data_IF_134317349526
#
_entry.id   IF_134317349526
#
_cell.length_a   1.000
_cell.length_b   1.000
_cell.length_c   1.000
_cell.angle_alpha   90.00
_cell.angle_beta   90.00
_cell.angle_gamma   90.00
#
_symmetry.space_group_name_H-M   'P 1'
#
loop_
_entity.id
_entity.type
_entity.pdbx_description
1 polymer ?
#
# COMPACT_ATOMS: atom_id res chain seq x y z
N UNK A 1 25.26 -34.15 -22.00
CA UNK A 1 25.74 -32.68 -21.49
C UNK A 1 24.31 -32.62 -20.24
N UNK A 2 24.40 -32.00 -19.21
CA UNK A 2 23.74 -31.41 -17.75
C UNK A 2 23.07 -30.35 -18.37
N UNK A 3 21.87 -30.05 -17.81
CA UNK A 3 21.17 -28.99 -17.89
C UNK A 3 21.79 -27.71 -17.16
N UNK A 4 22.40 -27.91 -16.37
CA UNK A 4 23.23 -26.94 -15.52
C UNK A 4 24.91 -26.65 -16.63
N UNK A 5 24.98 -27.42 -17.31
CA UNK A 5 25.75 -27.11 -18.42
C UNK A 5 25.43 -26.83 -19.65
N UNK A 6 24.39 -26.57 -19.98
CA UNK A 6 23.61 -26.09 -21.27
C UNK A 6 23.15 -24.64 -21.16
N UNK A 7 22.98 -24.28 -19.79
CA UNK A 7 21.83 -23.08 -19.58
C UNK A 7 22.75 -22.06 -18.57
N UNK A 8 24.10 -22.56 -17.96
CA UNK A 8 24.46 -22.24 -16.96
C UNK A 8 24.23 -22.02 -15.10
N UNK A 9 24.92 -21.84 -14.24
CA UNK A 9 24.38 -21.99 -12.70
C UNK A 9 23.53 -21.21 -12.83
N UNK A 10 22.18 -21.45 -11.74
CA UNK A 10 21.37 -20.14 -11.77
C UNK A 10 21.36 -19.42 -11.15
N UNK A 11 21.17 -17.89 -11.73
CA UNK A 11 21.21 -16.49 -10.92
C UNK A 11 20.70 -16.59 -9.75
N UNK A 12 21.22 -15.79 -8.86
CA UNK A 12 20.42 -15.57 -7.18
C UNK A 12 20.09 -14.24 -7.82
N UNK A 13 18.68 -14.11 -8.37
CA UNK A 13 17.85 -12.70 -8.16
C UNK A 13 18.73 -12.49 -6.83
N UNK A 14 18.89 -11.17 -6.28
CA UNK A 14 19.00 -10.48 -5.30
C UNK A 14 17.77 -10.11 -5.40
N UNK A 15 16.96 -10.06 -4.18
CA UNK A 15 15.24 -9.59 -4.03
C UNK A 15 15.07 -7.81 -4.30
N UNK A 16 13.99 -7.99 -5.17
CA UNK A 16 13.67 -6.61 -5.09
C UNK A 16 13.34 -5.07 -4.22
N UNK A 17 13.83 -4.37 -4.71
CA UNK A 17 14.16 -3.33 -3.93
C UNK A 17 13.11 -2.88 -2.64
N UNK A 18 13.23 -3.13 -1.55
CA UNK A 18 12.04 -2.62 -0.77
C UNK A 18 11.40 -1.67 -1.13
N UNK A 19 10.28 -1.75 -1.28
CA UNK A 19 9.24 0.17 -1.68
C UNK A 19 9.48 0.38 -0.22
N UNK A 20 9.48 1.88 -0.41
CA UNK A 20 9.05 3.11 0.85
C UNK A 20 8.04 2.86 1.09
N UNK A 21 7.17 3.21 2.95
CA UNK A 21 5.93 3.30 2.64
C UNK A 21 5.14 4.08 1.93
N UNK A 22 5.48 5.03 1.36
CA UNK A 22 5.46 6.34 0.48
C UNK A 22 4.80 5.35 -0.76
N UNK A 23 5.43 4.56 -1.34
CA UNK A 23 5.68 3.74 -2.57
C UNK A 23 4.27 2.86 -2.39
N UNK A 24 4.21 2.70 -1.11
CA UNK A 24 2.99 1.55 -1.24
C UNK A 24 2.00 1.62 -0.81
N UNK A 25 2.26 3.02 -0.32
CA UNK A 25 0.49 3.76 -0.13
C UNK A 25 0.12 4.32 -1.19
N UNK A 26 1.15 4.78 -2.21
CA UNK A 26 0.56 4.99 -3.66
C UNK A 26 0.08 4.20 -4.51
N UNK A 27 0.99 3.03 -4.56
CA UNK A 27 0.27 1.70 -4.94
C UNK A 27 -0.82 1.22 -4.66
N UNK A 28 -1.14 1.12 -3.29
CA UNK A 28 -2.55 1.42 -2.62
C UNK A 28 -3.33 2.56 -3.25
N UNK A 29 -3.16 3.29 -2.96
CA UNK A 29 -4.15 4.09 -3.95
C UNK A 29 -4.48 4.25 -5.30
N UNK A 30 -3.90 3.99 -6.21
CA UNK A 30 -3.65 3.51 -7.51
C UNK A 30 -4.99 1.87 -7.39
N UNK A 31 -4.35 1.28 -6.76
CA UNK A 31 -5.20 -0.08 -6.52
C UNK A 31 -7.05 -0.19 -6.12
N UNK A 32 -7.05 1.15 -5.29
CA UNK A 32 -8.77 1.95 -4.91
C UNK A 32 -9.37 2.42 -6.03
N UNK A 33 -8.70 3.28 -6.71
CA UNK A 33 -9.10 3.85 -7.91
C UNK A 33 -10.22 2.55 -8.79
N UNK A 34 -9.31 1.68 -8.78
CA UNK A 34 -9.45 0.46 -9.77
C UNK A 34 -10.74 -0.23 -9.29
N UNK A 35 -10.63 -0.20 -7.78
CA UNK A 35 -11.64 -1.09 -7.58
C UNK A 35 -12.98 0.24 -7.28
N UNK A 36 -13.05 1.52 -7.29
CA UNK A 36 -13.79 2.46 -7.19
C UNK A 36 -14.25 2.37 -8.67
N UNK A 37 -14.05 2.09 -9.71
CA UNK A 37 -13.92 2.10 -11.04
C UNK A 37 -14.76 0.59 -11.25
N UNK A 38 -15.19 -0.69 -10.21
CA UNK A 38 -15.74 -1.70 -10.52
C UNK A 38 -14.69 -3.10 -10.62
N UNK A 39 -13.84 -2.48 -10.85
CA UNK A 39 -12.36 -3.79 -10.82
C UNK A 39 -12.33 -4.41 -9.83
N UNK A 40 -12.38 -5.95 -10.06
CA UNK A 40 -12.04 -6.72 -8.39
C UNK A 40 -10.22 -6.67 -8.87
N UNK A 41 -9.73 -6.40 -7.59
CA UNK A 41 -8.08 -6.09 -7.65
C UNK A 41 -7.65 -7.09 -6.81
N UNK A 42 -6.88 -7.65 -6.83
CA UNK A 42 -6.09 -9.30 -6.09
C UNK A 42 -5.13 -8.73 -4.98
N UNK A 43 -4.58 -9.21 -4.37
CA UNK A 43 -3.48 -9.16 -3.30
C UNK A 43 -2.77 -10.09 -4.23
N UNK A 44 -1.03 -9.90 -4.09
CA UNK A 44 -0.37 -10.38 -5.19
C UNK A 44 -0.10 -11.79 -4.50
N UNK A 45 0.02 -11.67 -2.53
CA UNK A 45 0.45 -13.12 -1.77
C UNK A 45 -0.54 -14.08 -2.16
N UNK A 46 -2.01 -13.03 -1.50
CA UNK A 46 -2.84 -14.13 -1.27
C UNK A 46 -4.14 -14.43 -2.60
N UNK A 47 -4.05 -13.78 -3.26
CA UNK A 47 -4.80 -14.35 -4.45
C UNK A 47 -6.09 -13.61 -3.76
N UNK A 48 -6.21 -12.65 -2.96
CA UNK A 48 -7.33 -12.41 -2.30
C UNK A 48 -8.34 -11.13 -2.70
N UNK A 49 -9.52 -11.10 -2.60
CA UNK A 49 -9.82 -9.82 -3.48
C UNK A 49 -9.20 -8.36 -1.75
N UNK A 50 -9.04 -7.01 -3.00
CA UNK A 50 -8.19 -6.54 -1.77
C UNK A 50 -9.67 -5.34 -1.66
N UNK A 51 -9.84 -5.06 -0.60
CA UNK A 51 -10.75 -4.28 0.47
C UNK A 51 -10.96 -2.89 -0.35
N UNK A 52 -12.24 -2.43 -0.52
CA UNK A 52 -12.21 -0.81 -0.89
C UNK A 52 -12.13 -0.34 0.56
N UNK A 53 -11.40 1.01 0.96
CA UNK A 53 -10.97 1.74 1.84
C UNK A 53 -12.26 2.58 2.10
N UNK A 54 -13.35 2.45 1.11
CA UNK A 54 -14.37 3.46 1.67
C UNK A 54 -15.50 2.09 1.98
N UNK A 55 -16.38 2.14 3.21
CA UNK A 55 -16.93 0.89 3.48
C UNK A 55 -18.08 2.30 4.64
N UNK A 56 -19.29 1.31 4.82
CA UNK A 56 -19.94 2.10 5.61
C UNK A 56 -20.12 3.85 5.86
N UNK A 57 -19.70 4.37 4.46
CA UNK A 57 -19.77 5.89 4.92
C UNK A 57 -18.49 6.60 5.37
N UNK A 58 -17.56 5.63 5.50
CA UNK A 58 -16.56 5.33 6.18
C UNK A 58 -15.27 5.84 5.45
N UNK A 59 -14.17 6.85 5.05
CA UNK A 59 -13.03 6.42 4.41
C UNK A 59 -11.76 5.94 5.40
N UNK A 60 -11.35 4.79 5.25
CA UNK A 60 -10.23 4.47 6.26
C UNK A 60 -9.08 3.86 5.12
N UNK A 61 -8.11 4.82 5.12
CA UNK A 61 -6.66 4.54 4.49
C UNK A 61 -5.76 3.40 4.82
N UNK A 62 -4.75 2.52 4.25
CA UNK A 62 -3.94 1.56 4.90
C UNK A 62 -2.53 1.65 3.82
N UNK A 63 -1.87 1.68 4.64
CA UNK A 63 -0.29 1.02 3.87
C UNK A 63 -0.10 -0.14 4.33
N UNK A 64 0.14 -1.03 3.27
CA UNK A 64 0.31 -2.29 3.45
C UNK A 64 -0.90 -3.10 4.39
N UNK A 65 -0.94 -3.65 6.04
CA UNK A 65 -1.84 -3.86 6.63
C UNK A 65 -2.17 -2.87 7.71
N UNK A 66 -1.60 -1.66 7.60
CA UNK A 66 -1.57 -0.33 8.73
C UNK A 66 -2.62 0.11 8.30
N UNK A 67 -3.81 0.36 9.00
CA UNK A 67 -4.54 1.93 8.85
C UNK A 67 -3.47 2.96 9.09
N UNK A 68 -3.35 4.58 7.97
CA UNK A 68 -2.76 5.30 7.84
C UNK A 68 -3.07 5.88 8.77
N UNK A 69 -4.26 6.23 10.13
CA UNK A 69 -4.23 7.10 11.11
C UNK A 69 -4.96 6.01 11.90
N UNK A 70 -4.82 5.31 12.14
CA UNK A 70 -4.93 4.09 13.42
C UNK A 70 -5.91 3.88 13.29
N UNK A 71 -6.77 4.13 14.37
CA UNK A 71 -8.27 3.96 14.80
C UNK A 71 -8.95 4.81 13.90
N UNK A 72 -8.99 5.83 13.78
CA UNK A 72 -9.95 6.87 12.98
C UNK A 72 -10.14 6.65 11.74
N UNK A 73 -11.38 7.08 10.96
CA UNK A 73 -11.62 6.90 10.00
C UNK A 73 -12.56 8.49 9.48
N UNK A 74 -12.66 8.85 8.75
CA UNK A 74 -12.79 9.70 7.69
C UNK A 74 -14.53 9.72 7.54
N UNK A 75 -15.44 10.48 7.74
CA UNK A 75 -16.65 10.22 7.08
C UNK A 75 -16.85 10.95 5.62
N UNK A 76 -17.58 9.85 4.55
CA UNK A 76 -17.56 10.27 3.27
C UNK A 76 -18.71 9.64 2.84
N UNK A 77 -19.42 10.60 2.16
CA UNK A 77 -20.66 10.65 1.60
C UNK A 77 -21.20 9.79 0.33
N UNK A 78 -22.05 8.96 -0.18
CA UNK A 78 -21.87 8.52 -1.38
C UNK A 78 -21.46 9.52 -2.22
N UNK A 79 -20.91 9.31 -3.09
CA UNK A 79 -20.38 10.11 -4.44
C UNK A 79 -19.40 10.59 -4.51
N UNK A 80 -18.74 10.39 -3.43
CA UNK A 80 -17.74 11.38 -2.87
C UNK A 80 -16.25 10.57 -3.01
N UNK A 81 -16.16 9.14 -2.84
CA UNK A 81 -15.29 8.68 -2.64
C UNK A 81 -13.87 8.86 -3.86
N UNK A 82 -14.43 8.98 -4.98
CA UNK A 82 -13.49 9.14 -6.03
C UNK A 82 -12.88 10.79 -5.79
N UNK A 83 -13.69 12.07 -5.48
CA UNK A 83 -13.21 12.77 -5.67
C UNK A 83 -11.42 13.17 -4.19
N UNK A 84 -12.23 12.61 -2.94
CA UNK A 84 -11.64 12.54 -2.23
C UNK A 84 -10.11 11.49 -2.09
N UNK A 85 -10.42 10.18 -3.31
CA UNK A 85 -9.31 9.78 -3.12
C UNK A 85 -8.73 10.31 -4.27
N UNK A 86 -8.36 11.29 -4.67
CA UNK A 86 -7.72 11.77 -5.61
C UNK A 86 -7.36 13.10 -5.01
N UNK A 87 -7.96 13.86 -3.99
CA UNK A 87 -7.47 14.79 -3.03
C UNK A 87 -6.35 14.51 -2.33
N UNK A 88 -6.73 12.99 -1.69
CA UNK A 88 -5.83 12.10 -0.82
C UNK A 88 -4.35 11.84 -1.38
N UNK A 89 -4.52 11.69 -2.36
CA UNK A 89 -3.40 11.14 -3.71
C UNK A 89 -2.17 12.13 -4.39
N UNK A 90 -3.04 13.55 -4.83
CA UNK A 90 -2.17 14.88 -4.51
C UNK A 90 -1.91 15.16 -3.46
N UNK A 91 -2.35 14.78 -2.07
CA UNK A 91 -1.75 15.13 -0.62
C UNK A 91 -0.71 14.56 -0.63
N UNK A 92 -0.75 13.31 -0.81
CA UNK A 92 0.18 12.48 -0.53
C UNK A 92 1.43 12.63 -2.07
N UNK A 93 1.24 12.74 -2.87
CA UNK A 93 2.28 13.41 -3.53
C UNK A 93 2.98 14.57 -2.87
N UNK A 94 2.50 15.61 -2.90
CA UNK A 94 2.78 16.78 -1.66
C UNK A 94 3.79 16.80 -0.36
N UNK A 95 3.81 15.58 -0.03
CA UNK A 95 4.31 15.10 0.96
C UNK A 95 3.59 15.11 2.57
N UNK A 96 2.22 15.64 1.82
CA UNK A 96 1.39 15.72 3.58
C UNK A 96 0.95 14.76 4.49
N UNK A 97 1.73 13.52 4.19
CA UNK A 97 2.04 12.35 4.81
C UNK A 97 3.46 11.66 5.55
N UNK A 98 4.14 12.56 4.91
CA UNK A 98 5.45 12.14 5.40
C UNK A 98 5.36 11.78 6.69
N UNK A 99 5.26 13.00 7.78
CA UNK A 99 5.18 12.36 9.26
C UNK A 99 4.36 11.15 9.50
N UNK A 100 3.37 10.92 9.16
CA UNK A 100 2.71 10.29 9.95
C UNK A 100 3.06 8.15 8.71
N UNK A 101 3.85 8.45 7.81
CA UNK A 101 4.80 7.57 7.00
C UNK A 101 6.15 6.96 7.86
N UNK A 102 6.59 8.28 8.45
CA UNK A 102 8.06 7.92 9.22
C UNK A 102 7.20 7.85 10.69
N UNK A 103 6.20 7.34 11.19
CA UNK A 103 5.62 6.89 12.21
C UNK A 103 5.29 5.42 12.22
N UNK A 104 4.60 5.12 10.98
CA UNK A 104 4.26 3.75 10.24
C UNK A 104 5.52 2.90 9.79
N UNK A 105 6.46 3.59 9.93
CA UNK A 105 7.84 3.18 9.53
C UNK A 105 8.25 1.73 10.91
N UNK A 106 7.84 0.92 9.56
CA UNK A 106 8.33 -0.58 10.52
C UNK A 106 9.18 -0.50 11.71
N UNK A 107 8.83 -0.27 12.72
CA UNK A 107 9.96 -0.29 14.20
C UNK A 107 11.35 -0.85 13.41
N UNK A 108 11.94 0.08 13.21
CA UNK A 108 13.35 -0.30 12.72
C UNK A 108 13.98 -0.40 14.02
N UNK A 109 14.20 -1.80 14.90
CA UNK A 109 14.26 -2.26 16.14
C UNK A 109 15.40 -1.39 16.83
N UNK A 110 15.03 -0.53 17.98
CA UNK A 110 15.71 0.10 19.11
C UNK A 110 15.55 -1.32 19.74
N UNK A 111 16.05 -2.09 19.78
CA UNK A 111 16.81 -2.83 20.62
C UNK A 111 17.00 -1.54 22.31
N UNK A 112 16.27 -1.34 22.46
CA UNK A 112 16.59 -0.37 24.02
C UNK A 112 17.98 -1.17 24.52
N UNK A 113 19.15 -0.22 24.61
CA UNK A 113 19.86 -0.65 25.76
C UNK A 113 19.14 0.08 26.99
N UNK A 114 19.16 -0.88 28.20
CA UNK A 114 18.76 -0.75 29.32
C UNK A 114 19.13 -1.60 29.82
#
# INVERSE_FOLDING_TARGET
>A
MSFFEKYGKPQVFKASKSLTPKEVLLAAVAKQHRILAGETVLSAQKKTPIRSWFRYGYFKPTVGVYALFGEASYACKPGEESAMLTEFEASVMKGGFDELLLGIGIKRGRRGMH
#
